data_IF_238063551057
#
_entry.id   IF_238063551057
#
_cell.length_a   1.000
_cell.length_b   1.000
_cell.length_c   1.000
_cell.angle_alpha   90.00
_cell.angle_beta   90.00
_cell.angle_gamma   90.00
#
_symmetry.space_group_name_H-M   'P 1'
#
loop_
_entity.id
_entity.type
_entity.pdbx_description
1 polymer ?
#
# COMPACT_ATOMS: atom_id res chain seq x y z
N UNK A 1 11.27 -13.61 -11.91
CA UNK A 1 10.42 -13.70 -10.80
C UNK A 1 9.78 -15.34 -10.95
N UNK A 2 9.61 -16.04 -9.95
CA UNK A 2 9.13 -17.69 -10.37
C UNK A 2 7.60 -17.18 -9.62
N UNK A 3 6.85 -17.67 -10.60
CA UNK A 3 5.16 -17.01 -10.92
C UNK A 3 4.57 -18.19 -11.54
N UNK A 4 3.81 -18.98 -10.81
CA UNK A 4 2.97 -19.37 -11.73
C UNK A 4 1.93 -18.22 -12.38
N UNK A 5 1.37 -18.72 -13.70
CA UNK A 5 0.76 -17.84 -14.54
C UNK A 5 -0.80 -18.61 -14.94
N UNK A 6 -1.61 -17.81 -14.54
CA UNK A 6 -3.03 -17.59 -15.28
C UNK A 6 -3.24 -17.30 -17.05
N UNK A 7 -3.25 -18.03 -17.70
CA UNK A 7 -2.67 -17.17 -19.22
C UNK A 7 -4.51 -17.55 -20.25
N UNK A 8 -4.65 -16.68 -20.72
CA UNK A 8 -5.67 -16.92 -21.82
C UNK A 8 -5.18 -16.83 -22.87
N UNK A 9 -5.61 -17.77 -23.75
CA UNK A 9 -5.68 -17.48 -25.78
C UNK A 9 -6.46 -17.06 -26.26
N UNK A 10 -5.90 -15.73 -26.63
CA UNK A 10 -7.17 -14.99 -27.83
C UNK A 10 -7.03 -15.46 -29.22
N UNK A 11 -8.08 -15.30 -29.92
CA UNK A 11 -8.40 -15.85 -31.52
C UNK A 11 -7.39 -14.95 -32.20
N UNK A 12 -7.26 -13.73 -31.58
CA UNK A 12 -6.79 -12.72 -32.88
C UNK A 12 -5.11 -12.38 -32.12
N UNK A 13 -4.21 -12.03 -32.68
CA UNK A 13 -3.04 -11.56 -32.09
C UNK A 13 -3.33 -10.33 -31.71
N UNK A 14 -2.38 -10.10 -30.31
CA UNK A 14 -2.21 -8.60 -30.07
C UNK A 14 -1.32 -7.99 -30.60
N UNK A 15 -1.08 -6.36 -30.19
CA UNK A 15 -0.18 -5.84 -31.12
C UNK A 15 1.50 -5.89 -31.53
N UNK A 16 1.32 -7.02 -31.01
CA UNK A 16 3.24 -7.72 -30.88
C UNK A 16 3.15 -8.89 -31.56
N UNK A 17 1.80 -9.68 -31.95
CA UNK A 17 1.31 -11.06 -32.53
C UNK A 17 1.71 -11.96 -31.64
N UNK A 18 1.14 -11.60 -30.69
CA UNK A 18 1.10 -12.52 -29.48
C UNK A 18 -0.16 -13.34 -28.99
N UNK A 19 -0.28 -14.37 -29.30
CA UNK A 19 -2.01 -14.79 -28.78
C UNK A 19 -2.29 -14.80 -27.01
N UNK A 20 -1.01 -14.94 -26.62
CA UNK A 20 -1.19 -15.23 -25.43
C UNK A 20 -0.88 -13.88 -24.19
N UNK A 21 -2.12 -14.37 -23.56
CA UNK A 21 -2.80 -13.22 -22.83
C UNK A 21 -2.50 -13.41 -20.96
N UNK A 22 -1.12 -12.47 -20.09
CA UNK A 22 -1.11 -13.00 -19.14
C UNK A 22 -2.14 -12.58 -18.24
N UNK A 23 -3.21 -13.14 -17.43
CA UNK A 23 -4.09 -12.76 -16.62
C UNK A 23 -3.63 -12.78 -14.87
N UNK A 24 -3.15 -13.47 -14.47
CA UNK A 24 -2.72 -13.79 -13.11
C UNK A 24 -1.16 -14.11 -12.79
N UNK A 25 -0.82 -14.02 -11.95
CA UNK A 25 0.73 -14.87 -11.58
C UNK A 25 0.37 -15.02 -10.06
N UNK A 26 0.61 -16.15 -9.38
CA UNK A 26 0.48 -16.04 -8.14
C UNK A 26 2.05 -17.09 -8.16
N UNK A 27 2.59 -16.62 -6.42
CA UNK A 27 4.12 -16.62 -6.27
C UNK A 27 4.38 -18.38 -5.92
N UNK A 28 5.76 -18.70 -6.35
CA UNK A 28 6.65 -19.44 -6.12
C UNK A 28 6.99 -19.56 -5.69
N UNK A 29 7.87 -19.93 -4.41
CA UNK A 29 8.97 -20.12 -3.55
C UNK A 29 10.02 -21.29 -3.87
N UNK A 30 8.92 -21.89 -4.67
CA UNK A 30 9.96 -23.51 -4.40
C UNK A 30 10.73 -23.83 -5.97
N UNK A 31 11.94 -23.92 -6.45
CA UNK A 31 12.42 -24.79 -5.36
C UNK A 31 13.22 -23.62 -4.14
N UNK A 32 13.77 -24.28 -3.14
CA UNK A 32 14.74 -22.96 -2.12
C UNK A 32 16.14 -23.53 -2.40
N UNK A 33 16.36 -22.83 -2.83
CA UNK A 33 17.83 -23.68 -2.90
C UNK A 33 18.63 -23.19 -1.77
N UNK A 34 18.68 -22.13 -1.30
CA UNK A 34 19.44 -21.65 0.04
C UNK A 34 18.73 -20.30 0.76
N UNK A 35 18.79 -20.76 2.15
CA UNK A 35 18.27 -18.87 3.10
C UNK A 35 18.79 -18.64 4.08
N UNK A 36 18.11 -17.29 4.29
CA UNK A 36 19.04 -16.94 5.56
C UNK A 36 17.50 -15.97 5.94
N UNK A 37 17.87 -15.79 7.55
CA UNK A 37 16.98 -14.94 8.54
C UNK A 37 18.00 -13.74 9.06
N UNK A 38 17.17 -12.97 8.74
CA UNK A 38 17.74 -11.14 8.99
C UNK A 38 16.70 -10.38 9.40
N UNK A 39 17.39 -10.13 10.83
CA UNK A 39 15.52 -8.61 11.06
C UNK A 39 16.28 -7.38 10.35
N UNK A 40 15.57 -7.28 9.81
CA UNK A 40 15.71 -5.61 8.80
C UNK A 40 15.56 -4.65 9.50
N UNK A 41 14.13 -4.45 10.73
CA UNK A 41 13.89 -3.70 10.87
C UNK A 41 14.28 -3.52 12.52
N UNK A 42 15.11 -4.50 12.56
CA UNK A 42 15.82 -4.49 14.49
C UNK A 42 14.40 -4.62 15.53
N UNK A 43 13.20 -4.78 15.09
CA UNK A 43 11.97 -4.72 15.38
C UNK A 43 11.86 -6.72 16.32
N UNK A 44 12.83 -7.16 16.10
CA UNK A 44 13.16 -8.98 16.81
C UNK A 44 11.80 -10.05 15.85
N UNK A 45 11.65 -9.23 14.71
CA UNK A 45 10.65 -10.01 13.95
C UNK A 45 11.79 -10.63 12.71
N UNK A 46 12.07 -11.73 12.36
CA UNK A 46 12.94 -12.42 12.01
C UNK A 46 12.56 -12.41 10.45
N UNK A 47 12.77 -11.88 9.88
CA UNK A 47 12.55 -12.08 8.09
C UNK A 47 13.44 -13.26 7.57
N UNK A 48 12.82 -14.28 6.58
CA UNK A 48 13.25 -15.34 5.97
C UNK A 48 13.39 -14.44 4.51
N UNK A 49 14.66 -14.56 3.94
CA UNK A 49 15.15 -14.20 2.43
C UNK A 49 15.70 -15.62 1.93
N UNK A 50 15.17 -16.02 0.66
CA UNK A 50 15.17 -17.44 -0.21
C UNK A 50 15.70 -16.87 -1.48
N UNK A 51 16.77 -18.11 -2.13
CA UNK A 51 17.02 -17.84 -3.35
C UNK A 51 16.03 -19.07 -3.50
N UNK A 52 15.23 -18.18 -4.48
CA UNK A 52 13.97 -19.29 -5.16
C UNK A 52 14.32 -20.10 -6.80
N UNK A 53 13.74 -20.82 -6.81
CA UNK A 53 13.20 -20.80 -8.58
C UNK A 53 14.67 -21.15 -9.20
N UNK A 54 14.60 -21.55 -10.63
CA UNK A 54 16.01 -21.80 -11.37
C UNK A 54 16.18 -21.25 -12.24
N UNK A 55 17.54 -21.25 -12.88
CA UNK A 55 17.47 -20.30 -14.41
C UNK A 55 17.10 -19.30 -14.69
N UNK A 56 16.22 -18.81 -15.91
CA UNK A 56 15.59 -17.89 -16.14
C UNK A 56 14.31 -17.77 -15.11
N UNK A 57 13.91 -18.51 -13.98
CA UNK A 57 13.12 -18.32 -13.14
C UNK A 57 13.63 -17.61 -12.02
N UNK A 58 14.94 -17.53 -11.55
CA UNK A 58 15.52 -17.24 -9.96
C UNK A 58 14.84 -16.26 -9.49
N UNK A 59 15.07 -16.01 -8.59
CA UNK A 59 14.43 -14.59 -7.72
C UNK A 59 14.70 -14.81 -5.87
N UNK A 60 15.08 -13.83 -5.70
CA UNK A 60 15.01 -13.94 -4.28
C UNK A 60 13.73 -13.67 -3.35
N UNK A 61 12.99 -14.11 -2.60
CA UNK A 61 11.91 -13.81 -2.20
C UNK A 61 12.11 -13.64 -0.76
N UNK A 62 11.43 -12.71 -0.28
CA UNK A 62 11.58 -12.24 1.36
C UNK A 62 9.91 -12.40 2.08
N UNK A 63 10.04 -13.41 2.87
CA UNK A 63 9.17 -13.88 3.61
C UNK A 63 9.12 -13.32 5.45
N UNK A 64 8.10 -12.74 5.31
CA UNK A 64 7.87 -12.10 6.81
C UNK A 64 6.46 -12.36 7.49
N UNK A 65 6.63 -12.19 8.47
CA UNK A 65 5.19 -12.68 9.11
C UNK A 65 4.48 -11.45 9.18
N UNK A 66 3.37 -11.56 9.22
CA UNK A 66 2.33 -10.27 8.93
C UNK A 66 1.72 -9.62 8.19
N UNK A 67 0.97 -8.70 7.78
CA UNK A 67 1.31 -8.13 7.02
C UNK A 67 1.86 -6.85 6.71
N UNK A 68 2.68 -6.28 5.67
CA UNK A 68 3.28 -4.68 5.56
C UNK A 68 2.16 -4.04 5.01
N UNK A 69 2.61 -3.16 5.29
CA UNK A 69 1.89 -1.23 5.24
C UNK A 69 2.51 -0.82 4.21
N UNK A 70 2.28 0.00 3.07
CA UNK A 70 3.22 0.40 2.49
C UNK A 70 2.58 1.51 2.48
N UNK A 71 3.28 2.86 3.08
CA UNK A 71 2.97 4.12 3.23
C UNK A 71 3.14 5.32 1.97
N UNK A 72 2.05 5.64 1.41
CA UNK A 72 1.65 6.37 0.57
C UNK A 72 1.77 7.38 0.64
N UNK A 73 1.69 7.88 1.96
CA UNK A 73 1.66 9.36 2.09
C UNK A 73 1.66 9.37 3.48
N UNK A 74 2.71 10.34 4.25
CA UNK A 74 3.65 10.50 5.03
C UNK A 74 3.05 12.16 5.18
N UNK A 75 2.26 12.74 6.23
CA UNK A 75 1.84 14.08 5.95
C UNK A 75 3.12 14.91 6.07
N UNK A 76 3.95 15.73 5.55
CA UNK A 76 4.75 16.42 5.43
C UNK A 76 5.08 17.31 6.54
N UNK A 77 6.02 16.91 7.39
CA UNK A 77 6.80 18.04 8.41
C UNK A 77 7.37 18.71 8.11
N UNK A 78 6.43 19.75 7.00
CA UNK A 78 7.48 21.06 6.64
C UNK A 78 7.31 21.97 7.90
N UNK A 79 8.65 21.92 8.06
CA UNK A 79 8.76 23.03 9.56
C UNK A 79 7.81 22.94 10.49
N UNK A 80 8.35 22.55 11.85
CA UNK A 80 8.02 22.22 13.13
C UNK A 80 6.67 21.65 13.34
N UNK A 81 5.88 20.97 12.45
CA UNK A 81 4.78 20.14 12.74
C UNK A 81 5.13 18.76 13.01
N UNK A 82 5.81 18.33 13.17
CA UNK A 82 6.31 16.84 13.77
C UNK A 82 4.80 16.64 15.36
N UNK A 83 4.76 17.58 15.61
CA UNK A 83 4.14 18.04 16.93
C UNK A 83 2.14 17.80 16.50
N UNK A 84 1.93 18.57 15.57
CA UNK A 84 0.63 18.80 15.21
C UNK A 84 -0.33 17.55 15.34
N UNK A 85 0.27 16.19 15.23
CA UNK A 85 -0.97 15.07 14.83
C UNK A 85 -0.66 13.98 16.14
N UNK A 86 0.12 14.75 17.11
CA UNK A 86 0.31 14.01 18.43
C UNK A 86 -0.75 13.44 18.98
N UNK A 87 -1.66 12.32 19.14
CA UNK A 87 -2.63 12.45 20.41
C UNK A 87 -3.92 12.14 19.24
N UNK A 88 -3.94 11.96 18.50
CA UNK A 88 -5.18 10.94 17.65
C UNK A 88 -5.94 10.03 18.57
N UNK A 89 -7.49 9.98 18.51
CA UNK A 89 -8.13 9.51 19.37
C UNK A 89 -8.88 9.09 18.49
N UNK A 90 -9.42 9.42 17.25
CA UNK A 90 -9.91 8.36 16.25
C UNK A 90 -9.72 9.53 14.84
N UNK A 91 -10.15 8.32 13.97
CA UNK A 91 -10.26 8.75 12.17
C UNK A 91 -11.52 8.38 11.91
N UNK A 92 -12.08 9.22 10.78
CA UNK A 92 -12.70 8.91 10.45
C UNK A 92 -12.99 9.06 8.70
N UNK A 93 -13.02 8.46 7.74
CA UNK A 93 -13.55 9.23 6.52
C UNK A 93 -14.78 9.16 5.88
N UNK A 94 -14.86 10.16 5.31
CA UNK A 94 -16.61 10.99 4.80
C UNK A 94 -15.92 11.04 3.43
N UNK A 95 -17.50 11.02 2.23
CA UNK A 95 -17.33 11.54 1.11
C UNK A 95 -18.08 12.86 1.41
N UNK A 96 -17.97 13.58 0.09
CA UNK A 96 -18.77 15.06 -0.17
C UNK A 96 -20.14 14.90 0.50
N UNK A 97 -20.79 13.57 -0.86
CA UNK A 97 -22.26 13.35 -1.59
C UNK A 97 -22.26 11.73 -0.98
N UNK A 98 -23.45 11.00 -0.99
CA UNK A 98 -23.99 9.63 -0.77
C UNK A 98 -23.48 9.08 -2.05
N UNK A 99 -23.55 10.04 -3.00
CA UNK A 99 -23.67 9.63 -4.43
C UNK A 99 -21.91 9.07 -5.25
N UNK A 100 -20.97 9.99 -4.43
CA UNK A 100 -19.90 9.85 -4.26
C UNK A 100 -18.89 8.26 -4.42
N UNK A 101 -18.32 8.12 -5.35
CA UNK A 101 -17.43 6.72 -5.52
C UNK A 101 -16.10 6.53 -4.65
N UNK A 102 -15.99 8.11 -4.04
CA UNK A 102 -14.42 7.79 -3.40
C UNK A 102 -15.03 9.00 -2.09
N UNK A 103 -13.98 8.50 -1.36
CA UNK A 103 -13.91 9.28 0.00
C UNK A 103 -13.48 10.47 -0.14
N UNK A 104 -13.39 11.62 0.50
CA UNK A 104 -12.74 13.12 -0.04
C UNK A 104 -11.86 13.90 1.66
N UNK A 105 -12.62 13.26 2.02
CA UNK A 105 -12.55 14.05 3.73
C UNK A 105 -12.15 13.17 4.74
N UNK A 106 -10.93 13.18 5.47
CA UNK A 106 -10.39 12.65 6.78
C UNK A 106 -10.72 13.43 8.10
N UNK A 107 -11.70 12.91 8.79
CA UNK A 107 -11.77 13.48 9.93
C UNK A 107 -10.90 13.16 11.07
N UNK A 108 -10.22 13.98 11.91
CA UNK A 108 -9.22 13.79 13.08
C UNK A 108 -9.68 14.00 14.18
N UNK A 109 -9.72 13.18 15.12
CA UNK A 109 -9.96 14.14 16.50
C UNK A 109 -9.28 13.77 17.41
N UNK A 110 -8.64 14.68 18.12
CA UNK A 110 -7.72 15.37 19.04
C UNK A 110 -8.94 15.42 20.55
N UNK A 111 -8.31 15.33 22.02
CA UNK A 111 -8.34 15.77 23.16
C UNK A 111 -9.35 16.85 23.33
N UNK A 112 -8.73 18.12 22.69
CA UNK A 112 -9.42 19.11 22.83
C UNK A 112 -10.55 19.90 21.52
N UNK A 113 -10.05 18.64 19.98
CA UNK A 113 -10.25 19.90 18.70
C UNK A 113 -10.64 18.61 17.72
N UNK A 114 -11.37 18.78 16.78
CA UNK A 114 -11.35 18.03 15.70
C UNK A 114 -10.76 19.13 14.32
N UNK A 115 -10.19 18.18 13.79
CA UNK A 115 -9.16 18.50 12.30
C UNK A 115 -10.25 18.02 11.31
N UNK A 116 -10.65 19.07 9.82
CA UNK A 116 -11.01 18.12 8.90
C UNK A 116 -9.57 18.03 7.63
N UNK A 117 -9.28 16.97 7.08
CA UNK A 117 -8.31 16.99 6.17
C UNK A 117 -9.39 16.81 4.81
N UNK A 118 -8.72 17.68 3.50
CA UNK A 118 -9.25 17.33 2.44
C UNK A 118 -8.22 16.79 1.66
N UNK A 119 -8.52 16.04 0.31
CA UNK A 119 -7.44 16.08 -0.75
C UNK A 119 -7.84 16.90 -1.52
N UNK A 120 -6.67 17.20 -1.69
CA UNK A 120 -6.50 18.60 -3.33
C UNK A 120 -5.66 17.60 -4.27
N UNK A 121 -5.93 18.82 -5.42
CA UNK A 121 -5.82 17.95 -6.61
C UNK A 121 -4.16 17.43 -6.67
N UNK A 122 -3.20 17.53 -5.99
CA UNK A 122 -1.75 16.83 -6.00
C UNK A 122 -1.73 16.06 -5.02
N UNK A 123 -2.73 15.44 -4.85
CA UNK A 123 -3.15 14.05 -3.89
C UNK A 123 -2.68 14.02 -2.50
N UNK A 124 -2.37 15.46 -2.07
CA UNK A 124 -1.65 16.02 -0.73
C UNK A 124 -3.45 16.43 0.26
N UNK A 125 -3.24 16.01 1.54
CA UNK A 125 -4.19 16.53 2.95
C UNK A 125 -3.66 17.80 3.12
N UNK A 126 -5.04 18.73 2.72
CA UNK A 126 -4.87 19.91 3.62
C UNK A 126 -6.08 20.01 4.58
N UNK A 127 -5.75 20.86 5.34
CA UNK A 127 -7.07 21.11 6.71
C UNK A 127 -8.16 22.40 6.22
N UNK A 128 -9.14 21.59 6.04
CA UNK A 128 -10.59 22.99 5.76
C UNK A 128 -11.47 22.75 6.71
N UNK A 129 -12.00 23.53 6.86
CA UNK A 129 -13.64 24.24 7.42
C UNK A 129 -14.41 23.69 6.59
N UNK A 130 -15.43 22.39 7.34
CA UNK A 130 -16.61 22.20 7.00
C UNK A 130 -17.90 22.38 7.82
N UNK A 131 -18.55 22.93 6.93
CA UNK A 131 -20.07 23.96 7.62
C UNK A 131 -21.03 22.16 8.28
N UNK A 132 -21.32 22.42 9.64
CA UNK A 132 -21.87 21.46 10.36
C UNK A 132 -21.56 20.35 11.22
N UNK A 133 -19.56 20.83 11.26
CA UNK A 133 -18.68 20.17 12.18
C UNK A 133 -18.50 21.54 13.35
N UNK A 134 -18.24 21.16 14.33
CA UNK A 134 -17.63 21.60 15.49
C UNK A 134 -16.34 22.07 15.37
N UNK A 135 -15.50 22.56 15.43
CA UNK A 135 -13.80 23.01 15.56
C UNK A 135 -13.70 22.62 17.33
#
# INVERSE_FOLDING_TARGET
MNLYQLIKLNLQPDAKGSYVEGLERYVNLGPIVDFCIVDLERQGQGQVVTCSGAYKNGSLCVVRNGTGINEQATFPSTTDAYVELQGIKGMWSLRSSTDDPFDTFLVVSFISETRILAMNLEDELEETETEGFCS
#
